data_IF_188626755680
#
_entry.id   IF_188626755680
#
_cell.length_a   1.000
_cell.length_b   1.000
_cell.length_c   1.000
_cell.angle_alpha   90.00
_cell.angle_beta   90.00
_cell.angle_gamma   90.00
#
_symmetry.space_group_name_H-M   'P 1'
#
loop_
_entity.id
_entity.type
_entity.pdbx_description
1 polymer ?
#
# COMPACT_ATOMS: atom_id res chain seq x y z
N UNK A 1 -0.89 -1.40 9.26
CA UNK A 1 -1.84 -2.24 9.85
C UNK A 1 -1.69 -2.38 11.25
N UNK A 2 -0.38 -3.03 11.62
CA UNK A 2 0.41 -2.93 13.08
C UNK A 2 -0.02 -2.04 13.93
N UNK A 3 0.55 -1.18 13.73
CA UNK A 3 0.29 0.29 14.06
C UNK A 3 -1.00 0.68 14.91
N UNK A 4 -2.11 0.30 13.83
CA UNK A 4 -3.43 0.20 14.15
C UNK A 4 -4.29 -0.84 14.98
N UNK A 5 -3.79 -2.01 15.12
CA UNK A 5 -3.90 -3.11 15.92
C UNK A 5 -4.95 -3.79 14.86
N UNK A 6 -4.68 -3.53 13.78
CA UNK A 6 -5.43 -4.81 12.57
C UNK A 6 -5.26 -5.60 12.48
N UNK A 7 -5.83 -6.64 12.26
CA UNK A 7 -5.25 -7.80 11.84
C UNK A 7 -5.66 -7.97 9.94
N UNK A 8 -4.35 -8.40 8.99
CA UNK A 8 -4.95 -8.48 7.30
C UNK A 8 -6.10 -9.33 7.66
N UNK A 9 -6.47 -9.99 7.48
CA UNK A 9 -8.17 -10.90 7.85
C UNK A 9 -8.83 -9.57 8.04
N UNK A 10 -9.23 -8.97 9.07
CA UNK A 10 -9.87 -7.79 9.26
C UNK A 10 -10.21 -6.98 8.22
N UNK A 11 -9.04 -6.45 7.90
CA UNK A 11 -8.64 -5.51 6.54
C UNK A 11 -8.90 -5.97 5.53
N UNK A 12 -9.42 -7.52 5.12
CA UNK A 12 -9.52 -7.56 4.02
C UNK A 12 -11.39 -8.05 4.05
N UNK A 13 -11.97 -7.70 5.11
CA UNK A 13 -13.66 -7.34 5.13
C UNK A 13 -13.39 -6.43 5.29
N UNK A 14 -13.18 -5.50 5.92
CA UNK A 14 -13.28 -3.89 6.16
C UNK A 14 -13.60 -2.99 4.69
N UNK A 15 -12.21 -3.55 3.53
CA UNK A 15 -12.02 -3.35 2.09
C UNK A 15 -12.50 -4.07 1.33
N UNK A 16 -14.01 -5.22 2.17
CA UNK A 16 -14.40 -5.74 0.91
C UNK A 16 -13.46 -6.12 -0.17
N UNK A 17 -12.68 -6.81 0.14
CA UNK A 17 -11.62 -7.47 -0.84
C UNK A 17 -10.86 -9.19 -0.71
N UNK A 18 -10.11 -9.98 -1.36
CA UNK A 18 -9.71 -10.84 -1.43
C UNK A 18 -8.62 -11.02 -0.05
N UNK A 19 -8.57 -11.92 1.06
CA UNK A 19 -7.36 -11.86 1.48
C UNK A 19 -5.76 -11.66 1.17
N UNK A 20 -5.74 -11.96 -0.29
CA UNK A 20 -4.45 -12.28 -0.79
C UNK A 20 -4.10 -10.83 -1.57
N UNK A 21 -5.06 -9.97 -1.90
CA UNK A 21 -4.86 -8.56 -2.13
C UNK A 21 -4.57 -7.88 -0.98
N UNK A 22 -5.22 -7.68 0.31
CA UNK A 22 -4.80 -6.92 1.32
C UNK A 22 -3.50 -8.02 1.72
N UNK A 23 -2.82 -9.18 1.78
CA UNK A 23 -1.62 -10.04 1.73
C UNK A 23 -0.49 -8.69 0.71
N UNK A 24 -0.39 -8.78 -0.79
CA UNK A 24 -0.23 -8.55 -0.87
C UNK A 24 0.17 -7.22 -1.26
N UNK A 25 -0.84 -6.01 -0.72
CA UNK A 25 -0.61 -5.10 0.02
C UNK A 25 0.54 -4.70 1.18
N UNK A 26 -0.14 -5.86 2.04
CA UNK A 26 0.90 -5.97 3.31
C UNK A 26 2.69 -6.44 3.30
N UNK A 27 2.46 -6.67 1.86
CA UNK A 27 4.26 -7.11 1.34
C UNK A 27 4.62 -6.22 0.60
N UNK A 28 4.16 -5.45 -0.05
CA UNK A 28 4.63 -4.36 -0.63
C UNK A 28 4.93 -5.42 -2.07
N UNK A 29 3.73 -6.51 -2.45
CA UNK A 29 3.60 -7.08 -4.03
C UNK A 29 3.18 -6.63 -4.87
N UNK A 30 2.44 -5.52 -4.34
CA UNK A 30 1.43 -5.38 -5.54
C UNK A 30 2.01 -5.22 -6.72
N UNK A 31 1.38 -5.65 -8.08
CA UNK A 31 1.70 -5.53 -9.24
C UNK A 31 0.86 -4.37 -9.82
N UNK A 32 -0.25 -4.50 -9.70
CA UNK A 32 -0.91 -2.94 -10.49
C UNK A 32 -2.36 -2.72 -9.19
N UNK A 33 -2.07 -1.38 -9.21
CA UNK A 33 -2.83 -0.77 -8.09
C UNK A 33 -4.31 -0.16 -8.85
N UNK A 34 -5.49 -0.77 -7.93
CA UNK A 34 -6.78 -0.27 -8.08
C UNK A 34 -6.86 0.84 -7.28
N UNK A 35 -7.21 1.44 -7.70
CA UNK A 35 -7.96 3.11 -7.09
C UNK A 35 -8.90 2.89 -6.28
N UNK A 36 -9.81 1.72 -6.39
CA UNK A 36 -10.90 1.73 -5.46
C UNK A 36 -10.83 0.76 -4.01
N UNK A 37 -9.56 -0.37 -4.45
CA UNK A 37 -9.31 -0.95 -3.32
C UNK A 37 -7.99 0.39 -2.50
N UNK A 38 -7.36 1.32 -2.93
CA UNK A 38 -6.46 2.05 -2.59
C UNK A 38 -7.56 3.40 -1.53
N UNK A 39 -8.53 3.56 -2.36
CA UNK A 39 -9.48 4.49 -1.71
C UNK A 39 -9.92 3.92 -0.17
N UNK A 40 -10.46 2.81 -0.43
CA UNK A 40 -10.74 1.56 0.39
C UNK A 40 -10.27 1.58 2.14
N UNK A 41 -8.84 1.22 1.62
CA UNK A 41 -7.65 1.31 2.46
C UNK A 41 -7.17 2.01 3.14
N UNK A 42 -7.34 3.51 2.49
CA UNK A 42 -6.87 4.59 2.75
C UNK A 42 -8.33 5.06 3.66
N UNK A 43 -9.36 4.94 3.42
CA UNK A 43 -10.68 5.29 4.32
C UNK A 43 -10.64 4.20 5.50
N UNK A 44 -10.49 2.99 5.78
CA UNK A 44 -10.67 2.37 6.82
C UNK A 44 -9.23 2.71 7.99
N UNK A 45 -7.75 3.06 7.20
CA UNK A 45 -6.75 3.32 8.27
C UNK A 45 -6.70 5.06 7.78
N UNK A 46 -7.64 5.88 7.64
CA UNK A 46 -7.63 7.15 8.13
C UNK A 46 -6.31 8.07 7.24
N UNK A 47 -6.27 7.33 6.14
CA UNK A 47 -4.56 8.56 6.07
C UNK A 47 -4.80 8.70 4.73
N UNK A 48 -4.19 9.54 4.41
CA UNK A 48 -3.78 10.09 2.57
C UNK A 48 -3.21 8.90 1.27
N UNK A 49 -3.52 8.56 0.33
CA UNK A 49 -2.71 7.91 -0.86
C UNK A 49 -1.44 8.30 -0.61
N UNK A 50 -0.47 9.66 -0.30
CA UNK A 50 0.82 9.62 -0.34
C UNK A 50 1.85 8.88 1.03
N UNK A 51 0.41 9.14 1.99
CA UNK A 51 1.14 7.87 3.23
C UNK A 51 1.36 6.13 2.86
N UNK A 52 0.55 5.58 1.50
CA UNK A 52 1.00 4.44 1.18
C UNK A 52 1.36 4.08 0.33
N UNK A 53 1.41 5.55 -0.75
CA UNK A 53 2.45 5.18 -2.40
C UNK A 53 3.31 6.32 -1.96
N UNK A 54 4.49 6.00 -2.34
CA UNK A 54 5.64 7.01 -2.72
C UNK A 54 6.19 6.78 -4.09
N UNK A 55 6.33 7.87 -4.95
CA UNK A 55 7.22 7.54 -5.89
C UNK A 55 8.51 7.81 -5.69
N UNK A 56 9.59 6.79 -6.18
CA UNK A 56 11.14 7.17 -5.94
C UNK A 56 11.03 7.04 -7.65
N UNK A 57 11.94 7.92 -7.84
CA UNK A 57 12.54 7.75 -9.27
C UNK A 57 13.67 7.17 -9.26
N UNK A 58 13.62 5.96 -10.08
CA UNK A 58 14.88 5.00 -10.16
C UNK A 58 16.30 5.82 -10.05
N UNK A 59 16.72 5.34 -9.21
CA UNK A 59 18.43 5.90 -8.62
C UNK A 59 19.19 5.80 -9.58
N UNK A 60 19.09 6.74 -10.75
CA UNK A 60 20.29 6.93 -11.55
C UNK A 60 21.59 6.31 -10.94
N UNK A 61 22.21 6.07 -11.02
CA UNK A 61 23.42 5.73 -10.20
C UNK A 61 24.63 7.33 -10.17
N UNK A 62 24.54 7.87 -9.09
CA UNK A 62 25.61 8.71 -9.59
C UNK A 62 26.86 9.22 -10.24
N UNK A 63 25.96 9.89 -10.62
CA UNK A 63 27.18 10.30 -12.10
C UNK A 63 28.48 11.07 -11.43
N UNK A 64 29.87 10.08 -11.55
CA UNK A 64 30.93 11.03 -10.98
C UNK A 64 31.04 12.15 -11.81
N UNK A 65 30.88 12.97 -10.83
CA UNK A 65 31.22 14.83 -10.66
C UNK A 65 33.27 14.47 -11.11
N UNK A 66 33.01 15.64 -12.16
CA UNK A 66 34.21 15.45 -13.16
C UNK A 66 35.61 15.86 -12.09
#
# INVERSE_FOLDING_TARGET
MDQRGISRNRMARLVNTRYEVIDKWYKNQVEKIDADILARICFVLRCGVGDLLVYRERQQPAQPRS
#
